data_IF_368141960693
#
_entry.id   IF_368141960693
#
_cell.length_a   1.000
_cell.length_b   1.000
_cell.length_c   1.000
_cell.angle_alpha   90.00
_cell.angle_beta   90.00
_cell.angle_gamma   90.00
#
_symmetry.space_group_name_H-M   'P 1'
#
loop_
_entity.id
_entity.type
_entity.pdbx_description
1 polymer ?
#
# COMPACT_ATOMS: atom_id res chain seq x y z
N UNK A 1 -7.74 4.11 22.08
CA UNK A 1 -6.95 5.79 21.82
C UNK A 1 -6.59 5.91 20.19
N UNK A 2 -7.17 7.08 20.20
CA UNK A 2 -7.70 7.54 18.74
C UNK A 2 -6.14 7.78 18.24
N UNK A 3 -5.67 7.17 17.51
CA UNK A 3 -4.21 7.05 16.42
C UNK A 3 -4.90 7.93 15.51
N UNK A 4 -3.48 9.41 14.93
CA UNK A 4 -3.59 9.78 13.81
C UNK A 4 -3.13 9.13 12.43
N UNK A 5 -3.02 9.64 11.26
CA UNK A 5 -2.11 8.90 10.17
C UNK A 5 -1.57 10.58 9.42
N UNK A 6 -0.56 11.19 10.01
CA UNK A 6 -0.01 12.31 9.45
C UNK A 6 0.19 12.11 8.29
N UNK A 7 -0.08 12.70 7.14
CA UNK A 7 0.38 12.34 5.62
C UNK A 7 0.70 14.16 5.48
N UNK A 8 2.14 14.31 5.84
CA UNK A 8 2.55 15.55 5.08
C UNK A 8 3.29 15.38 3.92
N UNK A 9 4.04 14.09 3.02
CA UNK A 9 4.39 14.30 2.03
C UNK A 9 3.00 13.74 0.76
N UNK A 10 3.50 14.34 -0.74
CA UNK A 10 2.04 13.80 -1.75
C UNK A 10 2.29 12.80 -1.90
N UNK A 11 3.28 12.10 -1.98
CA UNK A 11 3.67 10.72 -2.44
C UNK A 11 2.98 9.16 -1.18
N UNK A 12 2.80 9.89 0.10
CA UNK A 12 1.94 9.23 0.41
C UNK A 12 0.62 8.90 0.24
N UNK A 13 -0.20 10.15 -0.57
CA UNK A 13 -2.15 9.89 -0.42
C UNK A 13 -2.07 8.60 -1.43
N UNK A 14 -0.67 8.03 -2.21
CA UNK A 14 -0.77 6.67 -3.16
C UNK A 14 -1.55 5.54 -2.83
N UNK A 15 -1.10 5.17 -1.22
CA UNK A 15 -1.80 4.11 -0.34
C UNK A 15 -2.90 4.49 0.00
N UNK A 16 -3.66 5.09 0.01
CA UNK A 16 -4.16 6.42 0.98
C UNK A 16 -5.74 5.94 -0.34
N UNK A 17 -5.32 6.61 -1.08
CA UNK A 17 -6.17 6.14 -2.43
C UNK A 17 -6.29 4.90 -2.59
N UNK A 18 -5.05 4.24 -2.95
CA UNK A 18 -5.58 2.52 -3.04
C UNK A 18 -6.00 1.67 -1.83
N UNK A 19 -6.57 2.42 -1.08
CA UNK A 19 -7.28 1.68 0.09
C UNK A 19 -8.99 1.53 -0.42
N UNK A 20 -9.37 2.33 -1.22
CA UNK A 20 -10.42 2.24 -1.40
C UNK A 20 -10.61 2.41 -2.60
N UNK A 21 -9.59 2.03 -3.91
CA UNK A 21 -9.88 2.09 -4.99
C UNK A 21 -10.60 1.02 -5.70
N UNK A 22 -11.28 0.00 -5.39
CA UNK A 22 -12.05 -0.98 -5.46
C UNK A 22 -13.22 -1.21 -4.38
N UNK A 23 -14.58 -1.21 -4.61
CA UNK A 23 -15.56 -1.82 -3.57
C UNK A 23 -15.22 -3.04 -2.89
N UNK A 24 -14.44 -3.83 -2.98
CA UNK A 24 -13.75 -4.87 -1.89
C UNK A 24 -12.85 -4.24 -0.91
N UNK A 25 -11.96 -3.62 -1.34
CA UNK A 25 -10.58 -3.11 -0.42
C UNK A 25 -11.53 -2.17 0.38
N UNK A 26 -12.53 -1.20 -0.05
CA UNK A 26 -13.57 -0.08 0.62
C UNK A 26 -14.04 -0.94 1.45
N UNK A 27 -14.60 -1.83 1.31
CA UNK A 27 -15.79 -2.70 2.39
C UNK A 27 -15.02 -3.48 2.76
N UNK A 28 -13.60 -4.23 3.24
CA UNK A 28 -12.71 -4.64 3.81
C UNK A 28 -11.88 -3.52 4.69
N UNK A 29 -11.32 -2.97 4.50
CA UNK A 29 -11.10 -1.53 5.08
C UNK A 29 -12.36 -1.28 6.63
N UNK A 30 -13.30 -0.76 5.97
CA UNK A 30 -14.47 -0.46 6.40
C UNK A 30 -14.54 -2.14 8.14
N UNK A 31 -14.61 -2.92 7.22
CA UNK A 31 -15.22 -3.93 8.36
C UNK A 31 -13.65 -4.04 9.80
N UNK A 32 -12.71 -3.91 9.11
CA UNK A 32 -11.53 -3.53 10.05
C UNK A 32 -11.47 -2.55 10.93
N UNK A 33 -12.25 -1.76 10.43
CA UNK A 33 -11.92 -0.20 10.91
C UNK A 33 -13.12 -0.38 12.33
N UNK A 34 -14.16 -1.74 12.43
CA UNK A 34 -15.08 -1.88 13.28
C UNK A 34 -14.40 -3.03 14.31
N UNK A 35 -13.98 -3.77 13.47
CA UNK A 35 -13.65 -5.10 14.39
C UNK A 35 -12.85 -5.74 13.87
N UNK A 36 -12.38 -6.33 15.11
CA UNK A 36 -11.38 -7.30 14.29
C UNK A 36 -11.51 -8.58 13.63
N UNK A 37 -10.75 -8.49 12.57
CA UNK A 37 -11.32 -9.72 11.31
C UNK A 37 -10.02 -10.37 11.18
N UNK A 38 -10.17 -12.31 11.00
CA UNK A 38 -8.86 -12.52 10.57
C UNK A 38 -8.96 -12.68 8.62
N UNK A 39 -8.11 -13.28 8.42
CA UNK A 39 -7.83 -13.45 7.00
C UNK A 39 -8.89 -14.12 6.23
N UNK A 40 -9.08 -15.37 7.25
CA UNK A 40 -10.02 -16.41 6.79
C UNK A 40 -11.41 -15.55 6.78
N UNK A 41 -12.00 -14.81 7.55
CA UNK A 41 -13.28 -14.49 7.75
C UNK A 41 -13.27 -13.40 6.40
N UNK A 42 -12.31 -12.45 6.39
CA UNK A 42 -12.00 -11.73 5.53
C UNK A 42 -12.58 -12.14 3.82
N UNK A 43 -11.64 -13.54 3.80
CA UNK A 43 -11.60 -14.25 2.18
C UNK A 43 -13.12 -15.15 2.56
N UNK A 44 -13.62 -15.22 3.40
CA UNK A 44 -15.17 -15.93 3.25
C UNK A 44 -16.13 -15.29 2.80
N UNK A 45 -15.98 -13.94 3.10
CA UNK A 45 -16.73 -12.86 2.69
C UNK A 45 -16.94 -12.13 1.35
N UNK A 46 -15.39 -11.67 1.14
CA UNK A 46 -14.46 -10.92 0.31
C UNK A 46 -13.97 -11.61 -0.81
N UNK A 47 -14.11 -13.21 -0.92
CA UNK A 47 -13.14 -13.88 -1.33
C UNK A 47 -11.70 -13.56 -1.84
N UNK A 48 -10.34 -14.02 -2.19
CA UNK A 48 -9.30 -13.70 -2.30
C UNK A 48 -8.85 -12.37 -2.53
N UNK A 49 -9.58 -11.53 -3.43
CA UNK A 49 -9.17 -9.97 -3.53
C UNK A 49 -9.48 -9.49 -1.79
N UNK A 50 -10.15 -9.92 -1.25
CA UNK A 50 -10.34 -9.36 0.42
C UNK A 50 -9.17 -9.78 0.91
N UNK A 51 -9.11 -10.76 0.89
CA UNK A 51 -7.10 -11.56 1.54
C UNK A 51 -5.85 -10.38 1.09
N UNK A 52 -6.23 -10.54 -0.32
CA UNK A 52 -5.03 -9.52 -0.74
C UNK A 52 -5.08 -7.97 -0.40
N UNK A 53 -6.45 -7.58 -0.36
CA UNK A 53 -6.38 -6.45 0.18
C UNK A 53 -5.97 -5.98 1.79
N UNK A 54 -5.99 -7.13 2.65
CA UNK A 54 -5.64 -7.19 4.21
C UNK A 54 -3.54 -7.23 3.86
N UNK A 55 -3.19 -7.86 3.20
CA UNK A 55 -1.72 -7.85 2.74
C UNK A 55 -1.53 -6.37 2.50
N UNK A 56 -2.00 -5.71 1.73
CA UNK A 56 -1.91 -4.23 1.26
C UNK A 56 -2.01 -4.02 2.44
N UNK A 57 -2.86 -3.49 3.08
CA UNK A 57 -3.34 -2.26 4.75
C UNK A 57 -2.01 -2.79 5.43
N UNK A 58 -1.33 -4.07 5.69
CA UNK A 58 -0.68 -4.41 5.85
C UNK A 58 0.91 -3.85 6.63
N UNK A 59 1.14 -4.24 4.88
CA UNK A 59 2.21 -3.53 4.07
C UNK A 59 2.59 -2.11 4.66
N UNK A 60 1.01 -1.26 4.29
CA UNK A 60 1.00 0.38 3.94
C UNK A 60 1.14 0.56 5.62
N UNK A 61 1.41 -0.32 6.96
CA UNK A 61 0.60 -0.07 8.28
C UNK A 61 -0.61 0.62 8.90
N UNK A 62 -1.50 -0.02 7.43
CA UNK A 62 -2.63 0.97 7.77
C UNK A 62 -3.55 0.10 9.08
N UNK A 63 -3.26 -0.92 8.67
CA UNK A 63 -3.85 -1.97 10.03
C UNK A 63 -2.50 -2.50 11.37
N UNK A 64 -3.00 -2.86 12.30
CA UNK A 64 -2.46 -3.74 13.22
C UNK A 64 -2.83 -5.45 13.64
N UNK A 65 -2.02 -6.04 13.60
CA UNK A 65 -2.45 -7.93 14.31
C UNK A 65 -2.24 -8.15 15.25
N UNK A 66 -2.95 -9.11 15.80
CA UNK A 66 -2.58 -9.58 16.56
C UNK A 66 -2.87 -11.07 16.61
N UNK A 67 -2.80 -12.19 17.23
CA UNK A 67 -2.81 -13.53 17.44
C UNK A 67 -4.20 -13.53 18.21
N UNK A 68 -5.07 -14.61 17.89
CA UNK A 68 -6.11 -14.72 18.59
C UNK A 68 -6.40 -16.34 18.40
N UNK A 69 -7.14 -16.94 19.02
CA UNK A 69 -7.44 -18.43 18.94
C UNK A 69 -8.92 -18.71 18.37
N UNK A 70 -8.72 -19.66 17.21
CA UNK A 70 -9.60 -19.81 16.31
C UNK A 70 -10.91 -20.54 16.91
N UNK A 71 -11.98 -21.00 16.53
CA UNK A 71 -13.44 -21.74 17.20
C UNK A 71 -12.18 -23.13 17.01
N UNK A 72 -11.35 -23.77 16.34
CA UNK A 72 -10.98 -24.92 16.41
C UNK A 72 -9.80 -24.51 16.91
N UNK A 73 -9.15 -23.92 17.64
CA UNK A 73 -8.30 -23.81 18.74
C UNK A 73 -7.10 -23.71 18.32
N UNK A 74 -6.77 -23.06 16.93
CA UNK A 74 -5.75 -22.75 16.32
C UNK A 74 -5.34 -21.34 16.27
N UNK A 75 -4.13 -20.71 17.06
CA UNK A 75 -3.75 -19.30 16.95
C UNK A 75 -3.80 -18.64 15.11
N UNK A 76 -4.73 -17.94 14.96
CA UNK A 76 -5.05 -17.24 13.97
C UNK A 76 -4.96 -15.49 14.27
N UNK A 77 -4.21 -15.15 13.31
CA UNK A 77 -3.86 -13.71 12.91
C UNK A 77 -5.36 -13.08 12.50
N UNK A 78 -5.75 -11.87 13.51
CA UNK A 78 -6.26 -10.83 13.17
C UNK A 78 -6.16 -9.81 12.71
N UNK A 79 -6.62 -8.94 12.39
CA UNK A 79 -6.54 -7.47 11.73
C UNK A 79 -7.34 -6.39 12.20
N UNK A 80 -6.68 -4.71 12.63
CA UNK A 80 -7.84 -4.00 12.98
C UNK A 80 -7.15 -2.79 12.43
N UNK A 81 -7.91 -1.48 11.86
CA UNK A 81 -7.43 -0.19 11.47
C UNK A 81 -6.87 0.02 12.60
N UNK A 82 -5.01 0.81 12.18
CA UNK A 82 -4.31 1.43 13.43
C UNK A 82 -4.88 2.38 13.91
N UNK A 83 -5.26 3.02 12.61
CA UNK A 83 -5.71 4.92 12.93
C UNK A 83 -6.82 4.76 12.53
N UNK A 84 -7.30 5.96 13.67
CA UNK A 84 -9.24 6.11 13.33
C UNK A 84 -8.91 7.32 12.60
N UNK A 85 -8.03 8.19 12.58
CA UNK A 85 -8.24 9.27 11.33
C UNK A 85 -6.85 9.65 10.83
N UNK A 86 -6.80 10.04 9.97
CA UNK A 86 -6.22 11.33 8.96
C UNK A 86 -6.21 12.31 9.28
N UNK A 87 -4.83 12.89 9.28
CA UNK A 87 -4.55 14.35 9.02
C UNK A 87 -3.63 14.46 7.83
N UNK A 88 -3.86 15.53 7.03
CA UNK A 88 -3.80 15.42 5.67
C UNK A 88 -2.84 16.93 5.59
N UNK A 89 -1.63 17.12 5.31
CA UNK A 89 -1.21 18.65 5.52
C UNK A 89 0.27 18.16 4.57
N UNK A 90 0.19 18.64 3.42
CA UNK A 90 0.96 18.58 2.17
C UNK A 90 0.83 19.55 1.38
N UNK A 91 1.91 20.06 0.87
CA UNK A 91 1.85 20.96 0.06
C UNK A 91 2.60 21.06 -1.10
N UNK A 92 2.74 20.96 -2.40
CA UNK A 92 3.46 20.54 -3.74
C UNK A 92 3.23 21.04 -4.89
N UNK A 93 4.14 21.29 -5.91
CA UNK A 93 4.22 22.50 -7.29
C UNK A 93 3.00 21.31 -7.95
N UNK A 94 2.28 21.90 -8.76
CA UNK A 94 1.17 21.04 -9.96
C UNK A 94 1.69 19.57 -10.62
N UNK A 95 2.97 20.12 -11.01
CA UNK A 95 3.77 19.35 -11.50
C UNK A 95 4.07 17.71 -10.74
N UNK A 96 4.24 17.90 -9.47
CA UNK A 96 4.67 16.52 -8.14
C UNK A 96 3.69 16.23 -8.33
N UNK A 97 2.22 17.01 -7.91
CA UNK A 97 0.89 16.48 -7.37
C UNK A 97 0.19 15.93 -8.53
N UNK A 98 0.50 16.27 -9.91
CA UNK A 98 -0.04 15.31 -11.26
C UNK A 98 0.56 13.94 -11.06
N UNK A 99 2.04 13.97 -11.01
CA UNK A 99 3.07 13.08 -11.22
C UNK A 99 1.93 12.03 -9.44
N UNK A 100 1.81 11.92 -8.58
CA UNK A 100 1.24 11.56 -7.53
C UNK A 100 -0.07 11.35 -7.86
N UNK A 101 -0.80 12.32 -8.37
CA UNK A 101 -2.05 11.49 -8.83
C UNK A 101 -2.43 10.44 -9.72
N UNK A 102 -1.42 10.73 -10.62
CA UNK A 102 -1.45 10.03 -11.99
C UNK A 102 -1.06 8.60 -11.53
N UNK A 103 0.30 8.36 -11.14
CA UNK A 103 0.32 7.36 -9.94
C UNK A 103 -0.94 6.38 -9.53
N UNK A 104 -1.77 7.20 -8.59
CA UNK A 104 -2.67 6.75 -7.52
C UNK A 104 -3.61 5.85 -8.78
N UNK A 105 -4.31 7.07 -9.89
CA UNK A 105 -5.12 6.67 -10.58
C UNK A 105 -5.09 6.08 -11.78
N UNK A 106 -3.39 5.45 -11.88
CA UNK A 106 -3.65 4.62 -13.46
C UNK A 106 -4.35 3.36 -13.61
N UNK A 107 -4.69 2.82 -14.42
CA UNK A 107 -5.13 1.36 -14.46
C UNK A 107 -4.30 0.49 -14.27
N UNK A 108 -4.95 -0.19 -13.47
CA UNK A 108 -4.07 -1.85 -13.08
C UNK A 108 -3.20 -2.53 -14.27
N UNK A 109 -4.00 -2.73 -15.14
CA UNK A 109 -3.53 -3.11 -16.81
C UNK A 109 -1.81 -2.41 -17.11
N UNK A 110 -1.60 -0.97 -16.98
CA UNK A 110 -0.81 -0.33 -17.76
C UNK A 110 -0.10 -0.27 -16.23
N UNK A 111 -0.62 0.01 -14.92
CA UNK A 111 0.61 -0.38 -13.59
C UNK A 111 1.54 -1.22 -13.59
N UNK A 112 0.99 -2.29 -13.80
CA UNK A 112 1.34 -3.41 -13.41
C UNK A 112 2.24 -4.14 -14.56
N UNK A 113 2.47 -3.38 -15.53
CA UNK A 113 3.48 -3.45 -17.03
C UNK A 113 5.01 -2.39 -16.09
N UNK A 114 4.59 -1.27 -15.95
CA UNK A 114 5.39 -0.58 -15.04
C UNK A 114 5.60 -1.15 -13.46
N UNK A 115 5.29 -1.44 -12.92
CA UNK A 115 5.62 -2.26 -11.44
C UNK A 115 6.60 -3.82 -11.81
N UNK A 116 6.55 -4.31 -12.79
CA UNK A 116 7.31 -5.34 -13.19
C UNK A 116 8.36 -5.18 -13.65
N UNK A 117 8.81 -3.99 -14.83
CA UNK A 117 9.91 -3.18 -15.10
C UNK A 117 10.42 -2.64 -14.10
N UNK A 118 10.35 -2.07 -12.96
CA UNK A 118 10.97 -1.86 -11.60
C UNK A 118 11.35 -2.97 -11.22
N UNK A 119 10.30 -3.93 -10.73
CA UNK A 119 10.83 -5.46 -9.93
C UNK A 119 11.87 -6.16 -11.11
N UNK A 120 12.06 -5.76 -11.90
CA UNK A 120 12.97 -6.74 -12.87
C UNK A 120 14.08 -5.87 -12.43
N UNK A 121 13.60 -4.83 -12.80
CA UNK A 121 15.23 -3.78 -13.02
C UNK A 121 16.28 -3.53 -11.78
N UNK A 122 15.17 -3.37 -10.50
CA UNK A 122 16.09 -3.88 -9.27
C UNK A 122 16.71 -4.78 -8.39
N UNK A 123 16.25 -6.27 -8.82
CA UNK A 123 16.94 -7.55 -8.92
C UNK A 123 16.50 -7.58 -6.96
N UNK A 124 17.02 -8.61 -6.64
CA UNK A 124 17.46 -9.06 -5.03
C UNK A 124 18.24 -8.00 -4.53
N UNK A 125 19.17 -7.07 -4.89
CA UNK A 125 20.12 -6.29 -4.15
C UNK A 125 19.88 -4.99 -4.19
N UNK A 126 18.53 -4.97 -4.88
CA UNK A 126 17.96 -3.31 -4.94
C UNK A 126 18.94 -2.40 -5.86
N UNK A 127 17.91 -1.29 -6.19
CA UNK A 127 18.97 -0.40 -7.30
C UNK A 127 18.52 0.96 -6.82
N UNK A 128 19.56 1.76 -6.34
CA UNK A 128 19.50 3.04 -6.42
C UNK A 128 18.90 4.22 -7.19
N UNK A 129 17.49 4.83 -6.45
CA UNK A 129 16.23 5.23 -6.48
C UNK A 129 16.71 6.68 -7.77
N UNK A 130 17.55 7.35 -7.88
CA UNK A 130 18.13 7.87 -9.26
C UNK A 130 18.27 7.14 -9.93
N UNK A 131 18.63 5.95 -10.11
CA UNK A 131 19.23 5.24 -11.59
C UNK A 131 17.79 4.67 -12.30
N UNK A 132 16.94 4.25 -11.53
CA UNK A 132 15.53 3.76 -11.31
C UNK A 132 14.54 4.69 -12.19
N UNK A 133 14.79 5.84 -11.46
CA UNK A 133 13.89 6.94 -11.99
C UNK A 133 14.76 7.57 -13.33
N UNK A 134 15.74 7.64 -13.87
CA UNK A 134 16.67 8.12 -15.09
C UNK A 134 15.98 6.62 -15.92
N UNK A 135 16.43 5.69 -15.70
CA UNK A 135 16.02 4.66 -16.43
C UNK A 135 14.82 4.33 -17.17
N UNK A 136 13.36 4.56 -16.28
CA UNK A 136 12.00 5.07 -16.31
C UNK A 136 11.80 6.34 -17.17
N UNK A 137 12.92 7.55 -17.20
CA UNK A 137 12.52 8.66 -17.62
C UNK A 137 11.27 9.12 -17.26
N UNK A 138 11.27 9.40 -15.84
CA UNK A 138 10.15 10.04 -14.92
C UNK A 138 10.93 10.35 -13.56
N UNK A 139 9.72 11.53 -13.00
CA UNK A 139 10.58 12.29 -12.15
C UNK A 139 10.70 11.57 -10.67
N UNK A 140 11.48 11.95 -9.58
CA UNK A 140 11.38 10.96 -8.11
C UNK A 140 10.45 11.38 -7.72
N UNK A 141 9.43 11.83 -7.55
CA UNK A 141 8.39 12.11 -6.87
C UNK A 141 7.36 10.67 -7.62
N UNK A 142 7.20 10.99 -9.03
CA UNK A 142 6.82 9.96 -9.83
C UNK A 142 7.16 8.37 -9.48
N UNK A 143 8.28 8.28 -9.87
CA UNK A 143 9.21 7.06 -9.27
C UNK A 143 8.57 6.78 -7.89
N UNK A 144 8.47 7.59 -6.54
CA UNK A 144 8.05 7.58 -5.39
C UNK A 144 6.49 6.94 -5.27
N UNK A 145 6.09 7.57 -5.85
CA UNK A 145 4.61 7.47 -6.23
C UNK A 145 3.83 6.08 -6.63
N UNK A 146 5.03 5.43 -7.67
CA UNK A 146 5.23 4.13 -8.28
C UNK A 146 4.82 2.72 -7.34
N UNK A 147 6.24 3.00 -6.49
CA UNK A 147 7.35 2.59 -5.83
C UNK A 147 5.79 2.49 -4.26
N UNK A 148 5.72 3.40 -3.95
CA UNK A 148 4.33 3.35 -2.72
C UNK A 148 3.20 2.78 -3.15
N UNK A 149 2.63 2.81 -4.71
CA UNK A 149 1.00 2.10 -5.32
C UNK A 149 1.68 0.25 -5.01
N UNK A 150 2.86 -0.37 -4.72
CA UNK A 150 3.29 -1.63 -5.08
C UNK A 150 3.05 -2.87 -3.66
N UNK A 151 2.44 -3.52 -3.65
CA UNK A 151 2.88 -4.57 -2.69
C UNK A 151 3.90 -5.16 -2.67
N UNK A 152 5.09 -5.30 -3.64
CA UNK A 152 6.06 -5.50 -4.06
C UNK A 152 7.51 -5.28 -3.51
N UNK A 153 7.30 -3.59 -3.40
CA UNK A 153 8.68 -2.93 -4.16
C UNK A 153 7.99 -1.46 -2.88
N UNK A 154 9.69 -1.78 -2.06
CA UNK A 154 9.61 -0.82 -1.13
C UNK A 154 10.84 0.18 -1.41
N UNK A 155 10.97 1.14 0.04
CA UNK A 155 12.42 2.14 -0.08
C UNK A 155 13.21 1.94 0.96
N UNK A 156 14.03 1.38 0.68
CA UNK A 156 15.11 1.38 2.15
C UNK A 156 16.48 2.34 1.63
N UNK A 157 15.79 3.78 2.64
CA UNK A 157 17.13 4.72 2.30
C UNK A 157 16.73 5.43 0.51
N UNK A 158 18.03 5.61 0.34
CA UNK A 158 17.87 5.93 -1.25
C UNK A 158 17.69 4.54 -2.20
N UNK A 159 17.61 3.68 -1.81
CA UNK A 159 17.31 2.25 -2.80
C UNK A 159 15.66 2.18 -2.51
N UNK A 160 15.28 1.62 -3.82
CA UNK A 160 14.42 0.72 -4.03
C UNK A 160 14.67 -0.93 -4.45
N UNK A 161 14.12 -1.56 -3.48
CA UNK A 161 13.97 -3.15 -3.21
C UNK A 161 12.91 -3.78 -3.61
N UNK A 162 13.02 -4.81 -3.58
CA UNK A 162 12.03 -5.96 -3.42
C UNK A 162 11.61 -6.22 -1.70
N UNK A 163 9.91 -5.95 -1.93
CA UNK A 163 9.58 -6.12 -0.42
C UNK A 163 9.30 -8.05 -0.68
N UNK A 164 9.75 -8.20 0.25
CA UNK A 164 9.77 -9.98 1.00
C UNK A 164 8.75 -9.82 2.19
N UNK A 165 7.81 -10.50 2.41
CA UNK A 165 7.64 -10.97 3.33
C UNK A 165 8.04 -11.42 4.77
#
# INVERSE_FOLDING_TARGET
>A
MNRIKVVSEPAELVPILRTVDSPVKREVFREVTNEWRTAKQIEEKFGTEGAEALKFFEKMKLVETKWQTSAQMQPEKAYHAFYSSFHINATAPVTEISDVLYAAMMAEKDYAKIEKQIFDMVGDDGKFAGDVAENLKVSQTMLKALVKRSSRLDFRGHRVMRFEE
#
